data_IF_567222070075
#
_entry.id   IF_567222070075
#
_cell.length_a   1.000
_cell.length_b   1.000
_cell.length_c   1.000
_cell.angle_alpha   90.00
_cell.angle_beta   90.00
_cell.angle_gamma   90.00
#
_symmetry.space_group_name_H-M   'P 1'
#
loop_
_entity.id
_entity.type
_entity.pdbx_description
1 polymer ?
#
# COMPACT_ATOMS: atom_id res chain seq x y z
N UNK A 1 -60.77 18.58 -3.21
CA UNK A 1 -60.23 19.97 -3.20
C UNK A 1 -58.66 19.27 -2.10
N UNK A 2 -57.65 20.56 -2.70
CA UNK A 2 -56.47 20.21 -2.24
C UNK A 2 -56.07 19.75 -0.73
N UNK A 3 -55.30 19.44 0.11
CA UNK A 3 -54.13 20.02 0.41
C UNK A 3 -53.98 19.00 2.26
N UNK A 4 -52.55 18.49 1.41
CA UNK A 4 -50.96 19.17 2.20
C UNK A 4 -50.93 19.56 3.76
N UNK A 5 -50.33 18.41 4.31
CA UNK A 5 -49.39 18.57 5.74
C UNK A 5 -48.59 17.62 5.64
N UNK A 6 -47.15 17.97 5.64
CA UNK A 6 -45.45 17.19 5.88
C UNK A 6 -45.59 16.76 6.96
N UNK A 7 -44.83 15.63 7.27
CA UNK A 7 -44.30 15.07 8.24
C UNK A 7 -42.91 14.69 7.74
N UNK A 8 -41.88 15.77 7.66
CA UNK A 8 -40.39 15.41 7.81
C UNK A 8 -40.10 14.51 8.76
N UNK A 9 -39.73 13.39 8.65
CA UNK A 9 -39.07 12.14 9.73
C UNK A 9 -37.46 12.30 9.34
N UNK A 10 -36.35 12.86 10.01
CA UNK A 10 -35.87 13.07 9.94
C UNK A 10 -34.64 12.42 10.50
N UNK A 11 -34.50 11.11 9.31
CA UNK A 11 -33.50 10.26 9.63
C UNK A 11 -31.91 10.97 9.64
N UNK A 12 -32.02 10.68 11.68
CA UNK A 12 -30.52 11.38 11.73
C UNK A 12 -29.32 10.19 11.34
N UNK A 13 -28.33 10.92 10.10
CA UNK A 13 -27.23 10.22 9.60
C UNK A 13 -26.63 9.95 10.86
N UNK A 14 -26.47 9.63 12.05
CA UNK A 14 -25.47 9.22 12.86
C UNK A 14 -23.64 8.60 11.50
N UNK A 15 -23.48 10.06 10.80
CA UNK A 15 -22.36 9.67 10.46
C UNK A 15 -20.76 9.55 11.87
N UNK A 16 -20.79 8.68 12.13
CA UNK A 16 -19.47 7.97 12.72
C UNK A 16 -18.29 8.31 12.30
N UNK A 17 -17.84 9.71 12.52
CA UNK A 17 -16.81 10.17 11.91
C UNK A 17 -15.74 9.21 12.72
N UNK A 18 -15.05 8.31 12.68
CA UNK A 18 -13.59 7.61 12.81
C UNK A 18 -13.22 8.69 11.71
N UNK A 19 -12.83 10.02 12.49
CA UNK A 19 -11.71 10.67 12.50
C UNK A 19 -10.39 10.03 12.60
N UNK A 20 -9.29 9.93 11.58
CA UNK A 20 -8.36 9.79 11.20
C UNK A 20 -7.30 11.08 12.37
N UNK A 21 -7.26 9.98 13.57
CA UNK A 21 -6.40 10.59 14.99
C UNK A 21 -5.40 11.43 14.15
N UNK A 22 -5.86 12.65 13.95
CA UNK A 22 -4.85 14.21 14.72
C UNK A 22 -5.07 13.88 16.00
N UNK A 23 -4.06 13.42 17.09
CA UNK A 23 -3.79 14.09 18.11
C UNK A 23 -2.72 13.98 18.80
N UNK A 24 -1.42 14.56 18.17
CA UNK A 24 -0.55 15.48 19.04
C UNK A 24 0.26 14.25 20.43
N UNK A 25 1.71 14.45 20.16
CA UNK A 25 2.55 15.30 21.02
C UNK A 25 3.63 15.01 20.45
N UNK A 26 4.04 16.47 20.72
CA UNK A 26 6.03 16.69 20.74
C UNK A 26 6.15 16.46 22.01
N UNK A 27 7.75 15.49 21.93
CA UNK A 27 8.59 15.34 22.55
C UNK A 27 9.65 14.95 21.62
N UNK A 28 11.08 15.67 21.82
CA UNK A 28 12.55 16.09 21.33
C UNK A 28 13.31 14.92 21.55
N UNK A 29 14.36 14.46 20.34
CA UNK A 29 15.58 14.05 20.87
C UNK A 29 15.60 12.73 21.86
N UNK A 30 15.55 11.42 21.59
CA UNK A 30 17.27 10.99 21.84
C UNK A 30 17.65 9.93 20.56
N UNK A 31 19.08 10.22 20.62
CA UNK A 31 19.85 9.47 19.24
C UNK A 31 20.37 7.81 20.09
N UNK A 32 20.28 7.17 19.27
CA UNK A 32 21.33 5.68 19.42
C UNK A 32 21.42 5.68 20.43
N UNK A 33 21.73 3.83 20.90
CA UNK A 33 22.16 2.94 21.04
C UNK A 33 22.04 1.63 21.15
N UNK A 34 22.84 0.80 20.42
CA UNK A 34 23.00 -0.84 20.69
C UNK A 34 23.17 -1.52 21.70
N UNK A 35 22.25 -2.82 21.94
CA UNK A 35 23.08 -3.74 22.03
C UNK A 35 21.84 -5.25 22.98
N UNK A 36 22.03 -6.01 22.30
CA UNK A 36 21.84 -7.61 22.38
C UNK A 36 21.89 -7.60 23.86
N UNK A 37 20.44 -8.97 24.33
CA UNK A 37 21.01 -10.37 25.07
C UNK A 37 19.41 -10.88 25.39
N UNK A 38 18.82 -11.77 25.21
CA UNK A 38 18.16 -13.01 25.67
C UNK A 38 17.62 -12.80 27.41
N UNK A 39 16.78 -13.17 27.42
CA UNK A 39 15.93 -14.54 27.91
C UNK A 39 14.55 -14.16 28.38
N UNK A 40 14.01 -15.73 28.11
CA UNK A 40 12.84 -16.07 28.55
C UNK A 40 12.36 -15.05 30.07
N UNK A 41 11.00 -15.16 29.87
CA UNK A 41 9.98 -16.01 30.66
C UNK A 41 8.02 -15.58 30.98
N UNK A 42 7.39 -15.76 30.31
CA UNK A 42 5.72 -15.94 30.56
C UNK A 42 5.29 -15.08 31.67
N UNK A 43 4.29 -14.24 30.96
CA UNK A 43 3.36 -13.91 31.78
C UNK A 43 1.63 -13.24 31.00
N UNK A 44 0.63 -13.90 31.03
CA UNK A 44 -0.77 -13.87 30.52
C UNK A 44 -0.97 -12.39 31.46
N UNK A 45 -1.98 -11.67 30.38
CA UNK A 45 -3.14 -10.61 30.55
C UNK A 45 -2.51 -9.38 30.95
N UNK A 46 -3.57 -8.47 29.59
CA UNK A 46 -3.71 -7.49 30.08
C UNK A 46 -3.02 -6.26 29.10
N UNK A 47 -3.84 -5.80 28.50
CA UNK A 47 -3.93 -4.67 27.52
C UNK A 47 -2.74 -4.52 26.67
N UNK A 48 -3.21 -4.96 25.51
CA UNK A 48 -2.58 -4.75 24.30
C UNK A 48 -2.01 -3.29 24.63
N UNK A 49 -0.75 -2.76 24.49
CA UNK A 49 -0.20 -1.40 24.49
C UNK A 49 -0.17 -1.61 22.91
N UNK A 50 -0.89 -0.68 22.16
CA UNK A 50 -0.81 -0.43 20.52
C UNK A 50 0.29 0.35 20.74
N UNK A 51 1.41 -0.43 20.96
CA UNK A 51 2.62 0.57 19.72
C UNK A 51 2.55 0.47 18.69
N UNK A 52 1.76 2.01 18.29
CA UNK A 52 1.26 2.10 16.48
C UNK A 52 3.07 2.55 16.09
N UNK A 53 3.74 1.49 15.68
CA UNK A 53 4.89 1.06 15.07
C UNK A 53 4.53 1.83 14.02
N UNK A 54 4.36 3.02 13.00
CA UNK A 54 4.01 3.45 11.99
C UNK A 54 4.75 3.02 11.10
N UNK A 55 4.06 2.10 9.97
CA UNK A 55 4.84 1.08 9.02
C UNK A 55 5.00 1.91 8.29
N UNK A 56 7.08 2.18 7.83
CA UNK A 56 7.35 2.62 7.00
C UNK A 56 7.12 1.50 6.10
N UNK A 57 7.20 1.99 4.47
CA UNK A 57 6.71 1.85 3.60
C UNK A 57 8.64 1.14 2.76
N UNK A 58 7.87 0.88 1.80
CA UNK A 58 9.74 0.09 0.90
C UNK A 58 10.03 1.24 0.40
N UNK A 59 9.95 2.96 0.13
CA UNK A 59 10.63 3.70 -0.44
C UNK A 59 11.27 4.50 0.91
N UNK A 60 12.00 4.98 0.53
CA UNK A 60 12.48 6.82 1.32
C UNK A 60 11.43 7.31 2.00
N UNK A 61 11.15 8.45 2.89
CA UNK A 61 9.79 8.79 3.33
C UNK A 61 9.67 10.59 2.36
N UNK A 62 10.93 10.39 2.01
CA UNK A 62 10.98 11.64 0.64
C UNK A 62 10.86 10.99 -0.93
N UNK A 63 10.54 10.06 -1.10
CA UNK A 63 11.09 9.30 -2.32
C UNK A 63 12.13 8.97 -2.96
N UNK A 64 12.08 8.24 -4.06
CA UNK A 64 13.20 8.61 -4.79
C UNK A 64 13.56 9.19 -5.72
N UNK A 65 15.07 9.91 -5.98
CA UNK A 65 14.72 11.18 -6.79
C UNK A 65 15.06 10.45 -8.42
N UNK A 66 15.64 9.32 -8.55
CA UNK A 66 15.40 8.80 -10.29
C UNK A 66 14.81 7.54 -10.05
N UNK A 67 14.00 7.73 -11.75
CA UNK A 67 13.09 6.84 -11.89
C UNK A 67 14.03 5.65 -12.25
N UNK A 68 13.14 4.30 -12.12
CA UNK A 68 13.67 3.21 -12.09
C UNK A 68 12.58 1.94 -11.85
N UNK A 69 12.53 0.64 -12.94
CA UNK A 69 11.58 -0.23 -12.26
C UNK A 69 12.50 -1.48 -12.74
N UNK A 70 12.47 -2.53 -11.72
CA UNK A 70 13.04 -3.01 -11.15
C UNK A 70 12.74 -4.73 -10.54
N UNK A 71 12.50 -5.58 -11.51
CA UNK A 71 11.95 -6.88 -11.13
C UNK A 71 12.99 -7.95 -10.33
N UNK A 72 12.82 -8.25 -9.20
CA UNK A 72 13.57 -9.42 -8.67
C UNK A 72 12.77 -10.78 -8.40
N UNK A 73 13.51 -12.10 -8.28
CA UNK A 73 12.83 -13.19 -8.27
C UNK A 73 13.85 -13.98 -7.15
N UNK A 74 13.55 -14.71 -6.87
CA UNK A 74 14.31 -15.75 -6.09
C UNK A 74 13.78 -16.72 -5.09
N UNK A 75 14.44 -17.67 -4.32
CA UNK A 75 13.60 -18.86 -3.73
C UNK A 75 13.87 -18.40 -2.14
N UNK A 76 13.32 -18.77 -1.09
CA UNK A 76 13.22 -18.76 0.62
C UNK A 76 13.85 -19.75 0.67
N UNK A 77 14.36 -19.61 1.79
CA UNK A 77 15.27 -21.36 2.50
C UNK A 77 14.18 -22.13 2.78
N UNK A 78 12.54 -21.41 3.06
CA UNK A 78 11.41 -23.05 2.57
C UNK A 78 11.07 -23.43 1.66
N UNK A 79 11.57 -22.93 0.46
CA UNK A 79 11.24 -23.63 -0.82
C UNK A 79 10.58 -22.77 -1.69
N UNK A 80 9.80 -21.64 -0.90
CA UNK A 80 9.14 -20.98 -1.93
C UNK A 80 9.51 -20.16 -2.37
N UNK A 81 9.00 -19.99 -3.78
CA UNK A 81 9.14 -18.99 -4.70
C UNK A 81 8.88 -17.28 -4.96
N UNK A 82 9.71 -16.86 -4.90
CA UNK A 82 9.04 -15.27 -5.15
C UNK A 82 9.25 -14.30 -6.16
N UNK A 83 8.74 -13.28 -6.50
CA UNK A 83 9.07 -12.55 -7.64
C UNK A 83 8.42 -10.95 -6.90
N UNK A 84 9.26 -9.86 -7.16
CA UNK A 84 9.05 -8.28 -6.99
C UNK A 84 9.27 -7.71 -8.05
N UNK A 85 8.32 -6.78 -8.32
CA UNK A 85 7.91 -5.79 -9.14
C UNK A 85 8.63 -4.49 -8.16
N UNK A 86 9.19 -3.92 -8.65
CA UNK A 86 9.49 -2.46 -7.65
C UNK A 86 9.67 -1.55 -8.68
N UNK A 87 8.68 -0.20 -8.48
CA UNK A 87 9.17 1.16 -9.58
C UNK A 87 8.84 2.34 -9.16
N UNK A 88 9.52 3.35 -9.46
CA UNK A 88 9.39 4.55 -8.83
C UNK A 88 9.34 5.40 -10.31
N UNK A 89 8.64 6.65 -10.20
CA UNK A 89 8.17 7.63 -10.77
C UNK A 89 9.19 8.72 -9.68
N UNK A 90 9.50 9.45 -10.34
CA UNK A 90 10.52 10.75 -9.31
C UNK A 90 9.49 11.73 -8.73
N UNK A 91 9.73 11.93 -7.52
CA UNK A 91 8.85 12.98 -6.86
C UNK A 91 7.18 12.80 -6.94
N UNK A 92 6.91 11.43 -7.55
CA UNK A 92 5.06 11.53 -7.71
C UNK A 92 4.54 9.85 -6.61
N UNK A 93 5.10 8.99 -6.65
CA UNK A 93 5.02 7.62 -6.43
C UNK A 93 6.15 6.78 -6.91
N UNK A 94 6.02 5.51 -5.40
CA UNK A 94 6.60 4.43 -5.33
C UNK A 94 5.92 2.75 -5.94
N UNK A 95 5.95 2.11 -6.10
CA UNK A 95 4.95 1.28 -6.08
C UNK A 95 6.10 -0.21 -5.79
N UNK A 96 5.58 -0.99 -5.23
CA UNK A 96 5.99 -2.74 -4.71
C UNK A 96 4.97 -3.77 -5.24
N UNK A 97 4.59 -4.39 -6.10
CA UNK A 97 4.00 -5.99 -5.91
C UNK A 97 5.14 -6.93 -5.87
N UNK A 98 4.67 -7.60 -4.58
CA UNK A 98 5.37 -9.21 -4.64
C UNK A 98 4.53 -10.26 -4.75
N UNK A 99 4.95 -11.34 -5.23
CA UNK A 99 4.26 -12.51 -5.22
C UNK A 99 5.28 -13.75 -4.70
N UNK A 100 4.81 -14.08 -3.51
CA UNK A 100 5.42 -15.44 -2.58
C UNK A 100 4.63 -16.55 -2.92
N UNK A 101 4.87 -17.92 -3.43
CA UNK A 101 4.38 -19.41 -3.42
C UNK A 101 5.17 -20.37 -3.24
N UNK A 102 4.48 -21.33 -2.65
CA UNK A 102 4.71 -23.05 -2.31
C UNK A 102 4.72 -23.56 -3.78
N UNK A 103 4.92 -25.06 -3.73
CA UNK A 103 4.90 -25.87 -4.76
C UNK A 103 3.35 -26.35 -4.65
N UNK A 104 2.54 -26.19 -3.77
CA UNK A 104 0.62 -26.57 -3.90
C UNK A 104 0.30 -25.58 -4.39
N UNK A 105 0.83 -24.14 -4.68
CA UNK A 105 0.48 -23.16 -5.38
C UNK A 105 -0.46 -22.21 -3.84
N UNK A 106 0.21 -22.30 -2.44
CA UNK A 106 -0.51 -21.43 -1.59
C UNK A 106 0.40 -20.19 -1.47
N UNK A 107 0.42 -19.10 -1.28
CA UNK A 107 0.94 -18.22 -0.63
C UNK A 107 0.43 -16.57 -0.57
N UNK A 108 0.99 -15.33 -0.86
CA UNK A 108 0.71 -14.03 -0.17
C UNK A 108 1.13 -13.35 -1.74
N UNK A 109 0.57 -12.55 -1.65
CA UNK A 109 0.73 -10.89 -2.49
C UNK A 109 0.11 -9.90 -1.91
N UNK A 110 1.58 -9.07 -1.94
CA UNK A 110 1.92 -7.74 -1.40
C UNK A 110 2.09 -6.66 -2.16
N UNK A 111 1.07 -5.61 -2.18
CA UNK A 111 0.61 -4.57 -2.84
C UNK A 111 1.20 -3.50 -2.27
N UNK A 112 2.08 -2.32 -2.32
CA UNK A 112 2.09 -1.06 -2.01
C UNK A 112 2.08 -0.22 -2.75
N UNK A 113 1.65 0.77 -2.93
CA UNK A 113 1.91 2.47 -3.17
C UNK A 113 2.05 3.34 -2.29
N UNK A 114 3.32 4.32 -2.17
CA UNK A 114 3.98 5.28 -2.00
C UNK A 114 3.77 6.78 -2.36
N UNK A 115 2.97 7.74 -1.71
CA UNK A 115 2.70 9.01 -3.30
C UNK A 115 3.39 9.80 -2.09
N UNK A 116 4.63 10.76 -2.97
CA UNK A 116 4.95 11.91 -2.31
C UNK A 116 4.60 13.56 -2.61
N UNK A 117 4.72 14.25 -1.98
CA UNK A 117 4.50 15.77 -2.17
C UNK A 117 2.95 15.98 -2.54
N UNK A 118 2.33 15.32 -2.26
CA UNK A 118 0.71 15.07 -1.43
C UNK A 118 0.19 16.35 -0.42
N UNK A 119 -0.34 17.66 -0.61
CA UNK A 119 -1.31 18.03 0.41
C UNK A 119 -2.06 16.91 1.86
N UNK A 120 -2.47 17.65 2.46
CA UNK A 120 -3.11 16.37 3.54
C UNK A 120 -4.64 16.31 3.00
N UNK A 121 -4.98 17.33 2.21
CA UNK A 121 -6.67 16.62 1.36
C UNK A 121 -6.26 15.57 0.54
N UNK A 122 -5.45 15.64 -0.36
CA UNK A 122 -4.72 14.29 -1.60
C UNK A 122 -4.66 13.30 -0.64
N UNK A 123 -3.81 13.29 0.60
CA UNK A 123 -3.23 12.03 1.30
C UNK A 123 -4.66 11.49 1.59
N UNK A 124 -6.06 12.49 2.49
CA UNK A 124 -7.09 11.52 2.76
C UNK A 124 -8.10 11.00 1.80
N UNK A 125 -7.92 11.84 0.15
CA UNK A 125 -8.89 11.02 -0.90
C UNK A 125 -7.92 9.82 -1.03
N UNK A 126 -7.03 9.78 -1.06
CA UNK A 126 -6.28 8.32 -1.85
C UNK A 126 -6.32 7.26 -0.32
N UNK A 127 -6.61 7.41 0.95
CA UNK A 127 -6.79 6.47 1.88
C UNK A 127 -8.76 6.34 1.88
N UNK A 128 -9.29 7.21 1.45
CA UNK A 128 -10.64 7.05 0.94
C UNK A 128 -10.62 5.87 -0.02
N UNK A 129 -10.10 5.94 -1.32
CA UNK A 129 -10.34 5.51 -2.79
C UNK A 129 -9.52 3.87 -1.91
N UNK A 130 -8.54 3.75 -1.34
CA UNK A 130 -8.07 2.80 -1.11
C UNK A 130 -8.71 1.79 -0.13
N UNK A 131 -9.45 2.46 0.62
CA UNK A 131 -10.52 1.78 1.67
C UNK A 131 -11.93 1.32 1.08
N UNK A 132 -12.34 2.40 -0.39
CA UNK A 132 -13.78 2.12 -0.81
C UNK A 132 -13.31 0.65 -1.71
N UNK A 133 -12.09 0.89 -2.39
CA UNK A 133 -11.27 -0.43 -3.53
C UNK A 133 -11.40 -1.43 -2.72
N UNK A 134 -10.85 -1.94 -1.37
CA UNK A 134 -10.66 -2.93 -0.45
C UNK A 134 -12.07 -3.70 -0.53
N UNK A 135 -13.27 -2.45 0.26
CA UNK A 135 -14.06 -2.98 0.52
C UNK A 135 -15.19 -3.32 -0.64
N UNK A 136 -14.83 -3.52 -1.79
CA UNK A 136 -15.70 -3.69 -3.18
C UNK A 136 -14.84 -4.86 -3.29
N UNK A 137 -13.65 -5.02 -3.21
CA UNK A 137 -12.98 -6.51 -3.32
C UNK A 137 -13.01 -7.87 -2.50
N UNK A 138 -13.53 -7.46 -0.99
CA UNK A 138 -13.08 -7.78 -0.10
C UNK A 138 -13.77 -9.18 0.02
N UNK A 139 -15.17 -9.28 -0.62
CA UNK A 139 -16.15 -10.48 -0.68
C UNK A 139 -15.14 -11.56 -1.81
N UNK A 140 -13.98 -10.97 -3.10
CA UNK A 140 -14.05 -11.87 -3.80
C UNK A 140 -11.78 -11.97 -4.05
N UNK A 141 -11.28 -11.21 -2.92
CA UNK A 141 -10.29 -11.47 -2.32
C UNK A 141 -10.05 -12.26 -1.12
N UNK A 142 -8.60 -12.70 -0.39
CA UNK A 142 -8.89 -13.17 0.96
C UNK A 142 -7.83 -11.98 1.54
N UNK A 143 -8.08 -10.51 1.48
CA UNK A 143 -7.35 -9.54 2.55
C UNK A 143 -6.99 -10.46 3.82
N UNK A 144 -5.53 -10.19 4.12
CA UNK A 144 -5.28 -10.77 5.74
C UNK A 144 -5.03 -9.47 6.55
N UNK A 145 -3.88 -8.43 5.28
CA UNK A 145 -3.78 -7.11 5.81
C UNK A 145 -3.99 -5.89 5.00
N UNK A 146 -4.40 -4.70 5.67
CA UNK A 146 -4.57 -3.64 4.80
C UNK A 146 -3.91 -2.70 5.91
N UNK A 147 -3.27 -1.81 5.09
CA UNK A 147 -3.21 -0.33 6.48
C UNK A 147 -3.50 0.72 4.64
N UNK A 148 -3.24 2.40 5.51
CA UNK A 148 -3.02 3.33 4.74
C UNK A 148 -3.39 4.44 5.62
N UNK A 149 -1.93 5.23 5.52
CA UNK A 149 -1.74 6.28 6.54
C UNK A 149 -0.34 6.98 5.86
N UNK A 150 0.21 8.44 6.05
CA UNK A 150 0.98 8.61 5.99
C UNK A 150 2.65 8.90 4.38
N UNK A 151 1.12 9.06 3.40
CA UNK A 151 1.91 8.62 1.91
C UNK A 151 1.75 6.91 1.54
N UNK A 152 1.65 6.63 2.59
CA UNK A 152 1.98 4.81 1.95
C UNK A 152 0.35 3.95 1.86
N UNK A 153 -0.26 3.16 1.42
CA UNK A 153 -1.34 2.03 1.06
C UNK A 153 -0.36 1.05 0.89
N UNK A 154 -0.86 0.19 1.62
CA UNK A 154 -0.62 -1.12 1.00
C UNK A 154 -1.65 -2.38 1.83
N UNK A 155 -1.54 -3.54 0.70
CA UNK A 155 -2.27 -4.21 1.58
C UNK A 155 -1.69 -5.90 0.91
N UNK A 156 -2.32 -7.27 1.49
CA UNK A 156 -1.71 -8.69 1.65
C UNK A 156 -3.13 -9.61 1.36
N UNK A 157 -2.63 -10.07 -0.04
CA UNK A 157 -3.97 -11.19 -0.11
C UNK A 157 -3.27 -12.34 0.49
N UNK A 158 -3.62 -13.24 0.84
CA UNK A 158 -3.84 -14.91 1.10
C UNK A 158 -4.20 -15.77 -0.27
N UNK A 159 -3.97 -16.68 -0.75
CA UNK A 159 -4.29 -17.64 -1.80
C UNK A 159 -3.97 -19.05 -1.76
N UNK A 160 -4.71 -20.23 -2.08
CA UNK A 160 -4.53 -21.17 -1.38
C UNK A 160 -4.62 -21.81 -3.14
N UNK A 161 -3.97 -23.45 -3.18
CA UNK A 161 -4.33 -23.58 -4.17
C UNK A 161 -4.52 -23.29 -5.55
N UNK A 162 -3.77 -22.17 -5.40
CA UNK A 162 -4.29 -21.40 -7.03
C UNK A 162 -3.02 -22.03 -8.12
N UNK A 163 -3.55 -21.99 -9.56
CA UNK A 163 -2.90 -22.93 -10.56
C UNK A 163 -1.24 -22.33 -11.09
N UNK A 164 -0.32 -22.91 -10.22
CA UNK A 164 1.32 -22.65 -10.76
C UNK A 164 1.31 -21.57 -12.29
N UNK A 165 0.55 -22.31 -13.51
CA UNK A 165 1.08 -21.77 -14.33
C UNK A 165 1.05 -20.57 -14.31
N UNK A 166 -0.12 -19.82 -13.55
CA UNK A 166 -0.85 -18.68 -13.74
C UNK A 166 0.21 -18.18 -12.82
N UNK A 167 0.33 -18.27 -11.69
CA UNK A 167 1.33 -17.52 -10.50
C UNK A 167 2.42 -17.31 -11.15
N UNK A 168 3.18 -18.57 -11.93
CA UNK A 168 4.44 -18.40 -13.11
C UNK A 168 4.07 -17.09 -14.26
N UNK A 169 2.84 -17.18 -15.12
CA UNK A 169 3.00 -16.18 -15.93
C UNK A 169 2.62 -14.97 -15.33
N UNK A 170 2.21 -14.77 -14.15
CA UNK A 170 1.85 -13.23 -13.01
C UNK A 170 3.40 -13.13 -12.59
N UNK A 171 4.38 -13.85 -12.61
CA UNK A 171 5.56 -13.60 -12.21
C UNK A 171 6.78 -13.27 -13.55
N UNK A 172 5.57 -13.57 -14.66
CA UNK A 172 6.42 -13.29 -15.88
C UNK A 172 5.94 -11.63 -15.88
N UNK A 173 4.68 -11.54 -15.98
CA UNK A 173 4.31 -10.33 -16.12
C UNK A 173 5.10 -9.33 -15.83
N UNK A 174 5.36 -9.64 -14.58
CA UNK A 174 6.33 -8.08 -13.91
C UNK A 174 7.50 -7.67 -15.18
N UNK A 175 7.90 -8.46 -15.76
CA UNK A 175 9.00 -7.47 -16.36
C UNK A 175 8.49 -7.13 -17.70
N UNK A 176 7.40 -7.31 -18.01
CA UNK A 176 6.34 -6.59 -19.10
C UNK A 176 6.08 -5.56 -18.62
N UNK A 177 5.30 -5.49 -17.52
CA UNK A 177 4.83 -4.86 -16.90
C UNK A 177 5.67 -3.24 -16.67
N UNK A 178 7.36 -3.74 -16.18
CA UNK A 178 8.09 -2.37 -15.95
C UNK A 178 8.55 -1.90 -17.63
N UNK A 179 8.71 -3.05 -18.10
CA UNK A 179 9.16 -2.25 -19.69
C UNK A 179 7.86 -1.17 -20.27
N UNK A 180 6.31 -1.21 -19.95
CA UNK A 180 5.50 -0.64 -20.05
C UNK A 180 5.55 0.86 -19.19
N UNK A 181 6.12 0.77 -17.98
CA UNK A 181 6.04 1.86 -17.24
C UNK A 181 7.16 2.30 -17.23
N UNK A 182 8.11 2.33 -17.60
CA UNK A 182 9.44 2.98 -18.46
C UNK A 182 9.13 3.48 -19.59
N UNK A 183 8.61 3.30 -20.75
CA UNK A 183 8.23 3.77 -21.92
C UNK A 183 7.21 4.68 -21.14
N UNK A 184 5.93 4.40 -20.71
CA UNK A 184 5.04 5.53 -20.28
C UNK A 184 5.97 6.59 -19.60
N UNK A 185 6.76 6.99 -18.58
CA UNK A 185 7.46 7.66 -18.30
C UNK A 185 8.61 8.29 -19.48
N UNK A 186 8.64 7.50 -20.23
CA UNK A 186 9.55 8.39 -21.37
C UNK A 186 8.66 8.96 -21.90
N UNK A 187 7.88 8.42 -22.46
CA UNK A 187 6.78 8.91 -23.43
C UNK A 187 6.46 10.54 -22.41
N UNK A 188 5.96 10.60 -20.93
CA UNK A 188 5.05 11.61 -20.30
C UNK A 188 6.61 12.90 -20.50
N UNK A 189 8.35 12.44 -20.28
CA UNK A 189 9.08 13.27 -20.13
C UNK A 189 9.41 13.97 -21.79
N UNK A 190 9.15 13.23 -22.66
CA UNK A 190 8.68 13.55 -24.15
C UNK A 190 7.61 14.47 -24.20
N UNK A 191 6.68 14.61 -23.81
CA UNK A 191 5.68 15.48 -24.15
C UNK A 191 5.69 16.89 -23.28
N UNK A 192 6.27 16.58 -22.23
CA UNK A 192 6.34 17.48 -21.47
C UNK A 192 7.08 18.93 -21.75
N UNK A 193 8.74 17.85 -22.41
CA UNK A 193 9.46 18.99 -23.30
C UNK A 193 8.66 19.78 -24.49
N UNK A 194 7.60 18.74 -25.12
CA UNK A 194 7.39 19.80 -26.80
C UNK A 194 6.09 20.97 -25.54
N UNK A 195 5.43 20.34 -24.78
CA UNK A 195 4.92 21.72 -24.46
C UNK A 195 5.59 22.91 -24.15
N UNK A 196 6.84 22.29 -23.38
CA UNK A 196 7.27 23.85 -23.26
C UNK A 196 8.65 24.49 -23.97
N UNK A 197 8.50 23.76 -25.07
CA UNK A 197 8.56 24.67 -26.63
C UNK A 197 8.03 25.47 -26.76
N UNK A 198 6.30 25.28 -26.73
CA UNK A 198 5.77 26.07 -27.47
C UNK A 198 4.70 27.29 -26.61
N UNK A 199 5.30 27.09 -25.19
CA UNK A 199 4.82 27.96 -24.36
C UNK A 199 5.93 29.22 -24.55
#
# INVERSE_FOLDING_TARGET
>A
MKKFLLAMGSIALAFALTACDDSASSNSDASSTSNNQNNAASSNNGTGANTSNAKKGSFPENGDPNFYCIVTHGEEPDGKIWSEKKFNIPNRQGHVERLTFDADGNGTQYYEDSYYNLNNRNKVAMCMEFNEAVKEKSNKKNFIETYCEGQVSYFIIAFENAPLDELISRTNSFAEDCKWEEKNWEDSQNRQKEDDLYD
#
